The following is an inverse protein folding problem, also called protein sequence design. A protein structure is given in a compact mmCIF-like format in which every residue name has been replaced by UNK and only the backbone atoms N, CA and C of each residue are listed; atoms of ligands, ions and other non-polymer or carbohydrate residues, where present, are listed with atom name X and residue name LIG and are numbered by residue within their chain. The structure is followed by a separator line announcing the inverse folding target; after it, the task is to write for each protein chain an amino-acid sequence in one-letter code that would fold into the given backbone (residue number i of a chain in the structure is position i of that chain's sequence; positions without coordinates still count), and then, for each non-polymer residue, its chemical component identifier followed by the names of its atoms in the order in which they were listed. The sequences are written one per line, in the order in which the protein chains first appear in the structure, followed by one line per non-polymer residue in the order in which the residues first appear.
data_IF_788040879187
#
_entry.id   IF_788040879187
#
_cell.length_a   1.000
_cell.length_b   1.000
_cell.length_c   1.000
_cell.angle_alpha   90.00
_cell.angle_beta   90.00
_cell.angle_gamma   90.00
#
_symmetry.space_group_name_H-M   'P 1'
#
loop_
_entity.id
_entity.type
_entity.pdbx_description
1 polymer ?
#
# COMPACT_ATOMS: atom_id res chain seq x y z
N UNK A 1 10.00 3.25 -10.00
CA UNK A 1 9.03 4.15 -8.74
C UNK A 1 9.15 3.97 -7.50
N UNK A 2 8.90 4.39 -6.55
CA UNK A 2 8.70 4.68 -5.31
C UNK A 2 7.07 4.08 -4.82
N UNK A 3 7.37 2.89 -4.19
CA UNK A 3 6.04 2.57 -3.05
C UNK A 3 5.92 2.79 -1.93
N UNK A 4 5.08 3.28 -0.94
CA UNK A 4 4.60 3.50 0.04
C UNK A 4 3.82 2.78 0.56
N UNK A 5 4.23 1.89 2.08
CA UNK A 5 3.07 1.48 3.08
C UNK A 5 2.74 2.18 3.99
N UNK A 6 1.32 2.34 4.56
CA UNK A 6 0.61 2.97 5.79
C UNK A 6 0.46 1.60 6.23
N UNK A 7 1.29 1.40 7.23
CA UNK A 7 0.48 -0.29 7.92
C UNK A 7 1.24 -1.05 7.49
N UNK A 8 1.97 -1.93 8.51
CA UNK A 8 3.05 -2.78 8.05
C UNK A 8 2.04 -4.12 8.45
N UNK A 9 1.38 -4.27 8.33
CA UNK A 9 0.23 -5.75 8.55
C UNK A 9 0.15 -6.91 8.29
N UNK A 10 -0.20 -8.14 7.54
CA UNK A 10 -0.41 -9.47 6.97
C UNK A 10 -0.50 -9.20 5.97
N UNK A 11 -1.31 -8.37 5.45
CA UNK A 11 -1.69 -8.41 3.66
C UNK A 11 -0.49 -7.58 3.17
N UNK A 12 -0.13 -6.21 4.17
CA UNK A 12 1.00 -5.04 3.04
C UNK A 12 2.33 -6.32 3.06
N UNK A 13 2.48 -6.98 4.15
CA UNK A 13 3.91 -7.69 4.11
C UNK A 13 3.80 -8.64 2.55
N UNK A 14 2.59 -9.37 3.19
CA UNK A 14 2.30 -10.70 1.42
C UNK A 14 2.20 -9.97 0.47
N UNK A 15 2.22 -8.62 0.02
CA UNK A 15 2.28 -7.84 -1.13
C UNK A 15 3.68 -7.47 -0.85
N UNK A 16 4.36 -6.91 -0.25
CA UNK A 16 5.96 -6.51 -0.37
C UNK A 16 6.56 -7.93 -0.70
N UNK A 17 6.49 -8.77 -0.51
CA UNK A 17 7.29 -10.05 -0.83
C UNK A 17 7.12 -10.57 -2.01
N UNK A 18 5.62 -9.96 -2.34
CA UNK A 18 4.88 -10.94 -3.94
C UNK A 18 5.92 -9.77 -5.19
N UNK A 19 5.78 -8.20 -4.44
CA UNK A 19 6.60 -7.33 -5.51
C UNK A 19 7.85 -7.83 -5.81
N UNK A 20 8.46 -8.09 -4.60
CA UNK A 20 10.16 -8.40 -5.19
C UNK A 20 10.25 -9.77 -5.24
N UNK A 21 9.48 -10.84 -5.03
CA UNK A 21 9.41 -12.06 -5.75
C UNK A 21 9.12 -11.25 -7.56
N UNK A 22 8.36 -10.75 -7.86
CA UNK A 22 8.24 -10.50 -9.39
C UNK A 22 9.04 -9.84 -10.01
N UNK A 23 8.81 -9.25 -11.19
CA UNK A 23 9.68 -8.54 -12.29
C UNK A 23 9.31 -7.18 -12.14
N UNK A 24 8.13 -6.68 -11.50
CA UNK A 24 7.88 -5.49 -11.28
C UNK A 24 9.20 -4.87 -10.36
N UNK A 25 9.56 -3.79 -11.41
CA UNK A 25 10.88 -2.72 -10.86
C UNK A 25 10.33 -1.91 -10.00
N UNK A 26 11.02 -1.67 -8.93
CA UNK A 26 10.69 -0.95 -7.41
C UNK A 26 12.20 -0.11 -7.88
N UNK A 27 11.98 0.83 -7.40
CA UNK A 27 13.40 1.62 -6.80
C UNK A 27 13.65 1.71 -5.00
N UNK A 28 12.65 2.23 -4.30
CA UNK A 28 12.12 1.83 -3.17
C UNK A 28 11.05 1.85 -2.43
N UNK A 29 11.05 1.08 -1.62
CA UNK A 29 9.76 0.41 -0.86
C UNK A 29 9.63 1.71 0.83
N UNK A 30 8.86 2.06 0.96
CA UNK A 30 8.93 3.02 2.21
C UNK A 30 8.22 2.12 3.17
N UNK A 31 8.03 2.17 4.43
CA UNK A 31 7.07 1.59 5.03
C UNK A 31 7.07 1.87 6.42
N UNK A 32 5.71 1.83 7.24
CA UNK A 32 5.77 2.27 8.55
C UNK A 32 6.23 1.51 9.87
N UNK A 33 6.63 2.06 10.82
CA UNK A 33 7.20 1.13 11.64
C UNK A 33 6.59 0.85 12.81
N UNK A 34 5.24 0.87 12.90
CA UNK A 34 4.29 0.72 13.53
C UNK A 34 4.40 -0.67 14.01
N UNK A 35 4.78 -1.79 13.52
CA UNK A 35 4.53 -3.30 13.69
C UNK A 35 6.03 -3.06 13.58
N UNK A 36 6.61 -3.07 14.34
CA UNK A 36 8.11 -2.95 14.83
C UNK A 36 9.21 -4.53 14.42
N UNK A 37 8.44 -5.46 14.60
CA UNK A 37 9.25 -6.60 13.87
C UNK A 37 9.05 -6.97 12.66
N UNK A 38 7.72 -6.67 12.03
CA UNK A 38 7.73 -7.04 11.13
C UNK A 38 8.24 -5.93 10.31
N UNK A 39 8.64 -4.91 10.52
CA UNK A 39 9.40 -3.70 9.44
C UNK A 39 10.66 -4.25 10.07
N UNK A 40 11.07 -4.78 10.77
CA UNK A 40 12.52 -4.67 10.87
C UNK A 40 12.66 -5.96 9.70
N UNK A 41 11.98 -7.03 10.01
CA UNK A 41 12.22 -8.78 9.22
C UNK A 41 12.67 -8.08 7.73
N UNK A 42 11.53 -7.03 7.45
CA UNK A 42 11.26 -6.99 5.73
C UNK A 42 12.49 -6.25 5.96
N UNK A 43 13.21 -4.90 6.25
CA UNK A 43 14.30 -4.40 6.05
C UNK A 43 15.42 -5.01 6.15
N UNK A 44 15.69 -5.82 7.25
CA UNK A 44 16.86 -7.26 6.51
C UNK A 44 16.90 -7.48 5.56
N UNK A 45 15.28 -8.15 4.97
CA UNK A 45 15.31 -8.80 4.22
C UNK A 45 15.60 -8.11 2.76
N UNK A 46 15.34 -7.26 2.03
CA UNK A 46 15.21 -6.35 1.16
C UNK A 46 16.15 -5.06 1.29
N UNK A 47 17.02 -4.37 0.69
CA UNK A 47 17.85 -3.60 1.05
C UNK A 47 17.23 -2.41 0.33
N UNK A 48 16.27 -2.52 -0.42
CA UNK A 48 15.25 -1.49 -1.09
C UNK A 48 14.51 -1.13 -0.07
N UNK A 49 13.85 -1.50 1.33
CA UNK A 49 12.95 -1.15 2.35
C UNK A 49 13.71 -0.09 2.91
N UNK A 50 12.78 1.08 2.91
CA UNK A 50 13.22 1.84 4.09
C UNK A 50 12.34 1.73 5.13
N UNK A 51 12.80 1.70 6.31
CA UNK A 51 11.48 1.72 7.50
C UNK A 51 11.25 3.84 8.00
N UNK A 52 10.61 3.90 8.09
CA UNK A 52 10.22 5.46 8.10
C UNK A 52 8.93 5.57 9.53
N UNK A 53 9.44 5.97 10.66
CA UNK A 53 8.31 6.71 11.47
C UNK A 53 7.31 7.51 11.67
N UNK A 54 7.43 8.57 10.46
CA UNK A 54 6.86 9.35 9.94
C UNK A 54 5.78 8.78 8.44
N UNK A 55 4.48 8.51 8.79
CA UNK A 55 3.46 8.22 7.81
C UNK A 55 3.79 9.13 6.89
N UNK A 56 3.49 10.56 7.04
CA UNK A 56 3.14 11.75 6.12
C UNK A 56 5.04 11.73 5.37
N UNK A 57 6.24 11.39 6.12
CA UNK A 57 6.93 11.31 5.11
C UNK A 57 7.40 10.34 4.18
N UNK A 58 6.28 9.09 4.62
CA UNK A 58 6.16 7.84 3.76
C UNK A 58 4.97 8.50 2.38
N UNK A 59 4.16 9.32 2.67
CA UNK A 59 3.70 9.63 1.65
C UNK A 59 4.24 10.17 0.39
N UNK A 60 4.79 11.55 1.17
CA UNK A 60 5.99 12.42 0.35
C UNK A 60 6.62 11.98 -0.28
N UNK A 61 7.36 10.89 0.11
CA UNK A 61 8.57 9.93 -0.59
C UNK A 61 7.92 9.19 -1.84
N UNK A 62 6.68 8.83 -1.84
CA UNK A 62 6.24 8.00 -2.57
C UNK A 62 5.68 8.15 -3.72
N UNK A 63 5.17 7.45 -4.58
CA UNK A 63 4.23 7.98 -5.82
C UNK A 63 3.52 7.45 -5.86
N UNK A 64 2.99 5.63 -5.43
CA UNK A 64 1.91 5.33 -4.96
C UNK A 64 2.14 4.80 -3.63
N UNK A 65 0.78 4.96 -2.77
CA UNK A 65 0.62 4.78 -1.11
C UNK A 65 -0.18 3.75 -1.10
N UNK A 66 0.08 2.50 -0.50
CA UNK A 66 -0.99 1.68 0.34
C UNK A 66 -1.52 1.60 1.37
N UNK A 67 -2.81 2.08 1.61
CA UNK A 67 -3.28 1.90 2.91
C UNK A 67 -3.30 0.53 3.30
N UNK A 68 -2.33 -0.09 4.22
CA UNK A 68 -2.81 -1.23 4.73
C UNK A 68 -2.89 -1.31 6.44
N UNK A 69 -3.99 -0.51 6.92
CA UNK A 69 -4.27 -0.27 8.08
C UNK A 69 -5.81 -0.27 8.63
N UNK A 70 -5.89 -0.65 9.89
CA UNK A 70 -7.45 -1.15 10.08
C UNK A 70 -8.79 0.12 9.97
N UNK A 71 -9.80 0.10 9.98
CA UNK A 71 -10.78 0.87 9.52
C UNK A 71 -10.77 1.93 10.82
N UNK A 72 -10.32 1.51 12.19
CA UNK A 72 -10.38 2.54 13.55
C UNK A 72 -9.20 3.07 12.77
N UNK A 73 -8.02 2.51 12.45
CA UNK A 73 -6.56 3.61 12.48
C UNK A 73 -6.64 4.49 11.14
N UNK A 74 -7.62 3.91 10.54
CA UNK A 74 -7.44 4.52 9.22
C UNK A 74 -8.30 6.20 9.42
N UNK A 75 -9.57 5.87 10.27
CA UNK A 75 -10.29 7.10 10.72
C UNK A 75 -9.50 8.14 11.67
N UNK A 76 -8.89 7.62 12.25
CA UNK A 76 -7.71 8.35 13.46
C UNK A 76 -6.15 8.87 13.02
N UNK A 77 -6.01 8.67 11.65
CA UNK A 77 -4.55 9.03 11.20
C UNK A 77 -5.03 9.78 9.88
N UNK A 78 -5.85 9.07 9.01
CA UNK A 78 -5.75 9.85 7.60
C UNK A 78 -6.30 11.12 7.28
N UNK A 79 -6.78 11.67 8.32
CA UNK A 79 -7.69 12.80 8.24
C UNK A 79 -6.69 13.90 8.60
N UNK A 80 -5.48 13.93 9.57
CA UNK A 80 -4.42 14.16 9.56
C UNK A 80 -3.23 14.29 8.50
N UNK A 81 -3.38 13.20 7.74
CA UNK A 81 -2.22 13.31 6.67
C UNK A 81 -2.26 14.18 5.01
N UNK A 82 -1.92 14.79 4.65
CA UNK A 82 -1.75 15.61 3.07
C UNK A 82 -1.43 14.16 2.57
N UNK A 83 -1.74 14.28 0.98
CA UNK A 83 -1.83 13.65 0.02
C UNK A 83 -2.04 14.28 -1.15
N UNK A 84 -1.17 14.64 -2.10
CA UNK A 84 -1.23 15.34 -2.88
C UNK A 84 -1.66 15.26 -3.90
N UNK A 85 -2.58 15.91 -5.02
CA UNK A 85 -3.44 15.78 -5.81
C UNK A 85 -3.23 14.59 -6.42
N UNK A 86 -2.15 14.46 -7.17
CA UNK A 86 -1.76 13.64 -8.17
C UNK A 86 -1.07 12.41 -7.46
N UNK A 87 -1.26 12.26 -6.51
CA UNK A 87 -0.83 10.89 -5.70
C UNK A 87 -1.65 10.21 -5.78
N UNK A 88 -1.32 8.69 -6.21
CA UNK A 88 -2.02 7.55 -6.67
C UNK A 88 -2.24 6.84 -5.20
N UNK A 89 -3.25 6.24 -4.64
CA UNK A 89 -3.52 5.66 -3.79
C UNK A 89 -4.37 4.39 -3.80
N UNK A 90 -3.88 3.06 -3.40
CA UNK A 90 -4.34 2.05 -3.26
C UNK A 90 -5.08 1.98 -1.58
N UNK A 91 -6.18 1.51 -1.43
CA UNK A 91 -6.90 1.25 -0.38
C UNK A 91 -6.87 -0.62 -0.42
N UNK A 92 -6.21 -1.06 1.02
CA UNK A 92 -6.31 -2.25 1.18
C UNK A 92 -7.52 -2.49 1.95
N UNK A 93 -8.02 -1.43 3.02
CA UNK A 93 -8.74 -0.94 3.75
C UNK A 93 -10.67 -1.88 3.45
N UNK A 94 -11.13 -2.54 3.74
CA UNK A 94 -12.39 -3.27 3.02
C UNK A 94 -13.57 -2.43 3.76
N UNK A 95 -13.43 -1.93 4.82
CA UNK A 95 -14.89 -1.43 5.28
C UNK A 95 -15.03 0.31 5.08
N UNK A 96 -14.12 0.94 4.46
CA UNK A 96 -14.09 2.47 4.62
C UNK A 96 -14.39 1.92 3.02
N UNK A 97 -15.44 2.63 2.74
CA UNK A 97 -16.08 2.91 1.32
C UNK A 97 -15.09 4.49 0.31
N UNK A 98 -15.00 3.97 -0.75
CA UNK A 98 -14.02 4.80 -1.40
C UNK A 98 -14.47 6.05 -1.50
N UNK A 99 -16.08 6.70 -1.38
CA UNK A 99 -16.28 8.38 -1.58
C UNK A 99 -16.10 8.64 0.01
N UNK A 100 -16.13 7.98 0.65
CA UNK A 100 -15.41 8.46 1.94
C UNK A 100 -13.79 8.71 2.59
N UNK A 101 -13.29 7.83 1.66
CA UNK A 101 -11.72 7.72 1.78
C UNK A 101 -11.37 8.92 0.60
N UNK A 102 -11.78 9.30 -0.75
CA UNK A 102 -11.57 10.95 -1.40
C UNK A 102 -11.84 12.00 -0.19
N UNK A 103 -12.97 11.47 0.43
CA UNK A 103 -13.04 12.95 1.09
C UNK A 103 -11.92 13.11 2.52
N UNK A 104 -11.99 12.15 2.80
CA UNK A 104 -10.85 12.13 4.34
C UNK A 104 -9.40 12.42 3.67
N UNK A 105 -9.02 11.85 2.53
CA UNK A 105 -7.81 11.91 1.86
C UNK A 105 -7.49 13.40 0.91
N UNK A 106 -9.07 13.70 0.46
CA UNK A 106 -9.16 14.85 -0.53
C UNK A 106 -8.20 14.61 -1.65
N UNK A 107 -8.02 13.24 -2.04
CA UNK A 107 -7.91 12.59 -3.32
C UNK A 107 -8.80 11.93 -3.84
N UNK A 108 -8.89 11.92 -5.27
CA UNK A 108 -10.12 11.29 -6.53
C UNK A 108 -9.03 10.05 -6.96
N UNK A 109 -7.72 9.87 -6.78
CA UNK A 109 -6.74 9.13 -7.54
C UNK A 109 -6.19 7.53 -6.29
N UNK A 110 -8.02 7.42 -5.96
CA UNK A 110 -8.06 6.30 -5.05
C UNK A 110 -8.85 4.77 -5.49
N UNK A 111 -8.03 4.53 -5.17
CA UNK A 111 -8.75 2.66 -5.98
C UNK A 111 -8.51 1.40 -4.92
N UNK A 112 -10.00 1.21 -4.71
CA UNK A 112 -9.60 -0.43 -3.77
C UNK A 112 -9.05 -1.80 -4.22
N UNK A 113 -8.06 -2.19 -3.80
CA UNK A 113 -7.45 -3.82 -3.79
C UNK A 113 -7.75 -4.66 -3.13
N UNK A 114 -8.77 -5.55 -3.26
CA UNK A 114 -8.65 -6.81 -2.53
C UNK A 114 -7.78 -8.37 -2.97
N UNK A 115 -7.22 -8.00 -2.44
CA UNK A 115 -6.11 -9.36 -3.13
C UNK A 115 -6.18 -10.53 -2.04
N UNK A 116 -6.61 -12.13 -2.33
CA UNK A 116 -6.92 -13.13 -1.89
C UNK A 116 -5.58 -13.81 -1.57
N UNK A 117 -5.12 -14.43 -0.66
CA UNK A 117 -4.67 -15.48 -0.83
C UNK A 117 -4.41 -16.38 -1.61
N UNK A 118 -3.10 -17.07 -1.74
CA UNK A 118 -1.86 -16.35 -1.72
C UNK A 118 -1.41 -16.01 -2.84
N UNK A 119 -1.29 -14.37 -2.27
CA UNK A 119 -0.76 -13.53 -3.25
C UNK A 119 0.53 -13.41 -3.43
N UNK A 120 1.26 -13.65 -1.95
CA UNK A 120 2.51 -13.76 -1.57
C UNK A 120 3.33 -14.80 -2.77
N UNK A 121 2.29 -15.87 -3.17
CA UNK A 121 3.14 -17.01 -4.16
C UNK A 121 2.79 -16.61 -5.52
N UNK A 122 2.25 -15.33 -5.40
CA UNK A 122 1.61 -14.68 -7.13
C UNK A 122 0.44 -15.74 -7.85
N UNK A 123 -0.63 -16.20 -6.96
CA UNK A 123 -1.32 -16.63 -7.24
C UNK A 123 -2.62 -16.14 -6.67
N UNK A 124 -3.46 -17.08 -7.13
CA UNK A 124 -5.26 -16.33 -6.39
C UNK A 124 -5.98 -14.88 -6.84
N UNK A 125 -6.91 -14.62 -6.73
CA UNK A 125 -7.73 -13.42 -7.62
C UNK A 125 -7.41 -12.09 -6.85
N UNK A 126 -6.92 -11.11 -8.02
CA UNK A 126 -7.44 -9.47 -6.97
C UNK A 126 -8.36 -8.89 -7.61
N UNK A 127 -9.08 -8.45 -6.59
CA UNK A 127 -10.28 -7.83 -6.72
C UNK A 127 -9.68 -6.00 -7.14
N UNK A 128 -9.66 -5.09 -8.42
CA UNK A 128 -9.80 -4.07 -8.41
C UNK A 128 -10.78 -2.94 -8.80
N UNK A 129 -11.18 -2.41 -7.73
CA UNK A 129 -12.42 -1.21 -7.77
C UNK A 129 -12.42 0.11 -7.57
N UNK A 130 -12.70 0.95 -8.43
CA UNK A 130 -12.78 1.26 -9.61
C UNK A 130 -11.78 0.55 -10.66
N UNK A 131 -11.73 0.30 -12.15
CA UNK A 131 -10.83 -0.30 -12.73
C UNK A 131 -10.20 1.08 -12.80
N UNK A 132 -8.39 0.45 -12.47
CA UNK A 132 -6.94 1.50 -12.49
C UNK A 132 -5.99 0.61 -13.27
N UNK A 133 -5.69 1.48 -14.42
CA UNK A 133 -4.47 1.31 -14.96
C UNK A 133 -2.80 1.35 -14.38
N UNK A 134 -3.26 2.14 -12.86
CA UNK A 134 -1.69 1.95 -12.25
C UNK A 134 -1.77 0.64 -11.24
N UNK A 135 -3.36 0.53 -10.58
CA UNK A 135 -3.13 -0.83 -9.86
C UNK A 135 -3.35 -1.92 -10.72
N UNK A 136 -3.46 -1.97 -11.89
CA UNK A 136 -3.68 -3.27 -12.53
C UNK A 136 -2.05 -3.63 -13.40
N UNK A 137 -1.04 -2.28 -13.60
CA UNK A 137 0.15 -2.47 -13.98
C UNK A 137 1.05 -3.12 -12.50
N UNK A 138 0.91 -2.79 -11.58
CA UNK A 138 1.47 -3.29 -10.22
C UNK A 138 0.69 -4.73 -10.22
N UNK A 139 -0.49 -5.27 -9.99
CA UNK A 139 -1.35 -6.48 -9.69
C UNK A 139 -0.59 -7.26 -10.77
N UNK A 140 -0.86 -7.15 -12.15
CA UNK A 140 -0.37 -7.97 -13.17
C UNK A 140 0.60 -9.02 -12.64
N UNK A 141 1.34 -8.56 -12.18
CA UNK A 141 2.75 -9.19 -11.55
C UNK A 141 2.69 -9.90 -10.09
N UNK A 142 1.35 -10.37 -9.15
CA UNK A 142 1.03 -10.11 -8.19
C UNK A 142 -0.20 -11.75 -8.48
N UNK A 143 -0.50 -11.33 -9.25
CA UNK A 143 -1.77 -13.07 -9.46
C UNK A 143 -2.79 -12.47 -10.54
N UNK A 144 -4.26 -13.07 -10.53
CA UNK A 144 -4.94 -12.89 -11.63
C UNK A 144 -6.07 -11.78 -11.61
#
# INVERSE_FOLDING_TARGET
MNLGFIGTGKISSSIIFGIFKSKLKVTKVYISSRNRSLAKKLNKKYSKIKVLNDNQEIINKSSIVFLGITPKVGNQILPKLNFAKYKKIISLISTINLDKLKKITKNKNIVRVTPLPPIEIKKGPIIICPPSKFAKNIFKHLGE
#
